data_IF_006349435961
#
_entry.id   IF_006349435961
#
_cell.length_a   1.000
_cell.length_b   1.000
_cell.length_c   1.000
_cell.angle_alpha   90.00
_cell.angle_beta   90.00
_cell.angle_gamma   90.00
#
_symmetry.space_group_name_H-M   'P 1'
#
loop_
_entity.id
_entity.type
_entity.pdbx_description
1 polymer ?
#
# COMPACT_ATOMS: atom_id res chain seq x y z
N UNK A 1 48.94 18.70 -35.93
CA UNK A 1 47.65 19.09 -36.05
C UNK A 1 47.16 18.13 -36.97
N UNK A 2 46.03 17.40 -37.36
CA UNK A 2 45.15 16.73 -38.03
C UNK A 2 44.29 16.45 -37.35
N UNK A 3 43.22 16.82 -36.80
CA UNK A 3 41.71 16.40 -36.40
C UNK A 3 41.14 15.76 -37.48
N UNK A 4 40.15 14.17 -36.70
CA UNK A 4 39.23 13.93 -37.73
C UNK A 4 38.79 12.27 -37.18
N UNK A 5 37.92 11.38 -37.07
CA UNK A 5 36.71 12.29 -37.23
C UNK A 5 36.21 10.90 -36.66
N UNK A 6 34.69 11.39 -35.16
CA UNK A 6 34.05 10.84 -35.17
C UNK A 6 33.03 9.30 -35.19
N UNK A 7 33.74 7.85 -34.46
CA UNK A 7 33.21 7.07 -35.00
C UNK A 7 31.40 6.70 -34.25
N UNK A 8 30.70 6.95 -35.01
CA UNK A 8 29.42 7.26 -34.93
C UNK A 8 28.63 5.65 -34.78
N UNK A 9 28.69 4.81 -33.54
CA UNK A 9 27.98 3.81 -33.11
C UNK A 9 26.41 4.32 -33.11
N UNK A 10 25.64 4.07 -34.05
CA UNK A 10 23.88 3.64 -34.26
C UNK A 10 23.47 2.68 -33.54
N UNK A 11 22.41 3.15 -32.06
CA UNK A 11 22.10 2.13 -31.55
C UNK A 11 20.34 1.99 -32.85
N UNK A 12 20.44 1.40 -33.27
CA UNK A 12 19.25 0.64 -33.95
C UNK A 12 18.31 0.01 -33.35
N UNK A 13 16.90 0.87 -33.26
CA UNK A 13 16.23 0.41 -32.17
C UNK A 13 15.52 -0.79 -32.67
N UNK A 14 14.53 -1.30 -31.97
CA UNK A 14 14.20 -2.83 -31.68
C UNK A 14 14.02 -3.87 -30.76
N UNK A 15 12.93 -3.21 -30.06
CA UNK A 15 12.38 -4.18 -28.93
C UNK A 15 11.29 -3.45 -28.12
N UNK A 16 10.25 -3.09 -28.68
CA UNK A 16 9.22 -2.80 -27.75
C UNK A 16 8.15 -4.21 -26.88
N UNK A 17 9.27 -4.23 -26.02
CA UNK A 17 8.69 -5.28 -24.95
C UNK A 17 7.18 -5.47 -24.70
N UNK A 18 6.44 -5.69 -24.86
CA UNK A 18 4.83 -5.35 -24.80
C UNK A 18 4.61 -5.49 -23.35
N UNK A 19 4.39 -4.70 -22.40
CA UNK A 19 4.01 -4.65 -21.16
C UNK A 19 2.62 -5.34 -21.31
N UNK A 20 2.66 -6.41 -20.88
CA UNK A 20 1.41 -7.56 -20.96
C UNK A 20 0.63 -6.68 -19.96
N UNK A 21 -0.14 -5.88 -20.12
CA UNK A 21 -0.97 -5.29 -18.68
C UNK A 21 -1.93 -6.09 -18.60
N UNK A 22 -1.83 -6.39 -16.48
CA UNK A 22 -2.74 -6.94 -15.72
C UNK A 22 -3.76 -5.69 -15.86
N UNK A 23 -4.99 -6.20 -16.59
CA UNK A 23 -6.04 -5.57 -16.44
C UNK A 23 -6.53 -6.39 -15.28
N UNK A 24 -6.30 -6.60 -13.96
CA UNK A 24 -7.24 -6.84 -12.58
C UNK A 24 -7.54 -5.21 -12.36
N UNK A 25 -8.88 -4.74 -12.94
CA UNK A 25 -9.04 -3.80 -12.26
C UNK A 25 -8.94 -3.19 -11.24
N UNK A 26 -7.68 -2.09 -10.70
CA UNK A 26 -7.17 -1.82 -9.99
C UNK A 26 -8.41 -1.58 -8.78
N UNK A 27 -8.45 -1.94 -7.04
CA UNK A 27 -9.98 -1.68 -6.87
C UNK A 27 -9.59 0.18 -6.82
N UNK A 28 -11.16 0.60 -6.63
CA UNK A 28 -10.40 2.16 -6.77
C UNK A 28 -10.43 2.62 -5.54
N UNK A 29 -10.08 3.98 -5.52
CA UNK A 29 -9.82 4.61 -4.46
C UNK A 29 -10.80 5.00 -3.69
N UNK A 30 -10.75 4.88 -2.08
CA UNK A 30 -11.70 5.59 -1.31
C UNK A 30 -11.58 7.12 -1.21
N UNK A 31 -12.71 7.53 -1.92
CA UNK A 31 -13.36 8.65 -2.39
C UNK A 31 -13.55 9.63 -0.64
N UNK A 32 -13.97 9.14 0.36
CA UNK A 32 -14.21 9.95 1.45
C UNK A 32 -13.28 9.59 2.76
N UNK A 33 -13.20 10.32 3.65
CA UNK A 33 -12.19 9.98 4.83
C UNK A 33 -12.88 8.70 5.46
N UNK A 34 -11.60 7.58 5.92
CA UNK A 34 -11.35 6.36 6.71
C UNK A 34 -12.87 6.35 7.37
N UNK A 35 -12.47 7.50 8.12
CA UNK A 35 -13.69 7.12 9.18
C UNK A 35 -14.85 6.75 8.66
N UNK A 36 -15.60 7.89 7.92
CA UNK A 36 -16.69 7.74 7.45
C UNK A 36 -16.91 6.11 6.80
N UNK A 37 -15.40 5.56 5.69
CA UNK A 37 -15.80 4.44 5.04
C UNK A 37 -16.22 3.41 5.74
N UNK A 38 -15.16 3.54 7.41
CA UNK A 38 -15.37 2.52 8.02
C UNK A 38 -16.25 3.08 8.90
N UNK A 39 -17.48 3.34 9.19
CA UNK A 39 -18.08 3.38 10.35
C UNK A 39 -19.03 2.56 11.02
N UNK A 40 -19.05 1.37 9.89
CA UNK A 40 -19.77 -0.07 10.56
C UNK A 40 -18.42 -0.74 11.36
N UNK A 41 -18.10 -0.74 12.29
CA UNK A 41 -16.75 -1.69 12.89
C UNK A 41 -16.83 -3.01 12.50
N UNK A 42 -18.62 -3.07 12.74
CA UNK A 42 -18.95 -4.95 12.49
C UNK A 42 -18.54 -5.52 11.56
N UNK A 43 -19.07 -4.85 10.58
CA UNK A 43 -18.22 -5.33 9.01
C UNK A 43 -16.69 -4.77 8.95
N UNK A 44 -16.06 -3.99 9.25
CA UNK A 44 -14.67 -3.87 9.37
C UNK A 44 -14.15 -4.99 10.13
N UNK A 45 -14.10 -5.69 11.22
CA UNK A 45 -13.58 -5.99 12.03
C UNK A 45 -14.23 -7.61 12.73
N UNK A 46 -15.26 -7.97 12.67
CA UNK A 46 -15.19 -9.61 12.49
C UNK A 46 -14.81 -10.43 11.29
N UNK A 47 -15.39 -11.73 11.97
CA UNK A 47 -14.90 -12.71 10.64
C UNK A 47 -15.67 -12.57 9.56
N UNK A 48 -14.89 -12.47 8.22
CA UNK A 48 -15.77 -12.48 7.19
C UNK A 48 -16.00 -11.15 6.78
N UNK A 49 -15.62 -10.12 7.69
CA UNK A 49 -15.27 -8.51 7.01
C UNK A 49 -14.12 -8.24 6.90
N UNK A 50 -13.71 -6.94 6.57
CA UNK A 50 -13.24 -5.78 5.55
C UNK A 50 -12.09 -6.94 5.98
N UNK A 51 -11.32 -6.91 7.33
CA UNK A 51 -9.68 -7.34 7.65
C UNK A 51 -9.87 -8.53 7.37
N UNK A 52 -10.70 -9.86 7.70
CA UNK A 52 -10.54 -10.78 7.31
C UNK A 52 -10.22 -10.95 5.41
N UNK A 53 -11.10 -10.57 4.45
CA UNK A 53 -11.38 -10.20 3.26
C UNK A 53 -10.03 -10.26 2.78
N UNK A 54 -9.29 -8.82 3.58
CA UNK A 54 -7.42 -8.62 3.44
C UNK A 54 -6.47 -9.30 3.50
N UNK A 55 -7.25 -9.70 4.79
CA UNK A 55 -6.26 -11.30 5.69
C UNK A 55 -6.11 -12.56 4.59
N UNK A 56 -6.85 -12.92 4.03
CA UNK A 56 -7.01 -13.54 2.83
C UNK A 56 -5.96 -13.86 1.33
N UNK A 57 -6.37 -11.61 0.76
CA UNK A 57 -5.54 -11.46 -0.34
C UNK A 57 -3.86 -11.42 0.19
N UNK A 58 -3.92 -11.63 1.54
CA UNK A 58 -2.32 -11.67 1.74
C UNK A 58 -1.58 -12.73 2.45
N UNK A 59 -2.60 -13.43 2.43
CA UNK A 59 -1.79 -15.13 2.64
C UNK A 59 -0.22 -15.57 1.91
N UNK A 60 -0.16 -14.48 0.63
CA UNK A 60 1.52 -14.94 -0.04
C UNK A 60 2.65 -14.06 0.62
N UNK A 61 2.02 -13.14 2.00
CA UNK A 61 2.79 -12.30 1.80
C UNK A 61 3.27 -12.59 3.65
N UNK A 62 4.77 -12.58 4.12
CA UNK A 62 5.58 -12.61 5.16
C UNK A 62 4.75 -12.02 6.45
N UNK A 63 4.55 -12.15 7.69
CA UNK A 63 4.00 -11.19 8.84
C UNK A 63 5.35 -10.33 8.72
N UNK A 64 6.30 -10.75 9.02
CA UNK A 64 7.25 -9.66 9.09
C UNK A 64 7.59 -8.29 7.89
N UNK A 65 7.06 -8.76 6.70
CA UNK A 65 6.68 -7.24 6.02
C UNK A 65 5.27 -6.42 5.94
N UNK A 66 4.30 -7.61 6.78
CA UNK A 66 3.13 -6.65 6.87
C UNK A 66 3.15 -5.84 8.31
N UNK A 67 3.83 -6.54 9.21
CA UNK A 67 4.34 -5.90 10.51
C UNK A 67 4.74 -4.63 10.08
N UNK A 68 6.30 -4.26 9.39
CA UNK A 68 7.10 -3.08 9.10
C UNK A 68 6.22 -1.74 8.49
N UNK A 69 5.02 -1.86 7.87
CA UNK A 69 4.38 -1.24 7.47
C UNK A 69 3.13 -0.67 8.63
N UNK A 70 3.01 -2.21 9.46
CA UNK A 70 2.13 -1.81 10.84
C UNK A 70 2.86 -0.72 11.47
N UNK A 71 4.10 -0.87 12.11
CA UNK A 71 4.94 -0.26 12.44
C UNK A 71 4.96 1.71 11.71
N UNK A 72 5.54 1.42 10.39
CA UNK A 72 5.07 2.91 10.12
C UNK A 72 4.05 3.40 10.15
N UNK A 73 2.70 2.60 10.23
CA UNK A 73 1.51 3.63 10.28
C UNK A 73 1.32 4.09 12.04
N UNK A 74 1.49 3.20 12.75
CA UNK A 74 1.50 3.24 13.96
C UNK A 74 2.53 4.84 14.53
N UNK A 75 3.72 4.54 13.55
CA UNK A 75 4.35 5.80 14.06
C UNK A 75 4.06 7.02 13.29
N UNK A 76 3.43 7.37 12.49
CA UNK A 76 2.83 7.91 11.79
C UNK A 76 1.57 8.67 12.34
N UNK A 77 0.65 7.44 13.56
CA UNK A 77 -0.90 8.08 14.13
C UNK A 77 0.04 8.76 15.48
N UNK A 78 1.14 8.12 15.84
CA UNK A 78 1.92 8.55 17.88
C UNK A 78 2.28 9.96 17.15
N UNK A 79 3.01 10.15 15.86
CA UNK A 79 3.18 11.89 15.77
C UNK A 79 2.36 12.63 14.99
N UNK A 80 0.78 12.13 14.99
CA UNK A 80 0.28 13.11 14.52
C UNK A 80 -0.42 13.86 16.03
N UNK A 81 -0.08 13.07 17.03
CA UNK A 81 -0.73 13.66 18.70
C UNK A 81 0.63 15.21 18.60
N UNK A 82 1.65 15.30 18.16
CA UNK A 82 2.67 16.30 18.34
C UNK A 82 2.70 17.05 16.92
N UNK A 83 2.74 16.41 16.02
CA UNK A 83 3.38 17.07 14.70
C UNK A 83 1.91 17.83 14.44
N UNK A 84 1.87 18.74 12.58
CA UNK A 84 1.34 19.14 12.06
C UNK A 84 0.69 17.83 11.41
N UNK A 85 -0.75 17.49 11.85
CA UNK A 85 -1.29 16.09 10.80
C UNK A 85 -1.44 16.64 9.04
N UNK A 86 -0.89 18.01 8.75
CA UNK A 86 -0.58 17.81 7.03
C UNK A 86 0.68 17.15 7.06
N UNK A 87 1.93 17.49 7.70
CA UNK A 87 3.19 17.14 7.49
C UNK A 87 3.52 15.72 7.79
N UNK A 88 2.55 15.12 8.64
CA UNK A 88 2.70 13.70 8.64
C UNK A 88 1.54 13.18 7.80
N UNK A 89 0.71 13.61 6.90
CA UNK A 89 0.06 13.09 6.25
C UNK A 89 0.61 12.86 4.88
N UNK A 90 1.52 13.83 4.43
CA UNK A 90 2.37 14.08 3.58
C UNK A 90 3.31 12.73 3.51
N UNK A 91 4.09 12.53 4.39
CA UNK A 91 4.75 11.30 4.72
C UNK A 91 4.42 9.91 5.00
N UNK A 92 3.54 9.93 4.95
CA UNK A 92 2.20 8.81 5.05
C UNK A 92 2.21 8.14 3.75
N UNK A 93 2.21 9.28 2.86
CA UNK A 93 1.48 9.35 1.26
C UNK A 93 2.99 8.58 0.79
N UNK A 94 4.43 8.46 1.68
CA UNK A 94 5.37 7.79 0.71
C UNK A 94 5.70 6.70 0.91
N UNK A 95 4.08 5.83 1.71
CA UNK A 95 4.19 4.46 1.47
C UNK A 95 4.31 4.06 -0.01
N UNK A 96 3.48 4.95 -0.29
CA UNK A 96 3.08 4.20 -1.68
C UNK A 96 3.92 3.76 -2.85
N UNK A 97 4.90 4.95 -3.13
CA UNK A 97 6.08 4.83 -4.00
C UNK A 97 7.02 3.77 -3.42
N UNK A 98 7.03 3.25 -1.89
CA UNK A 98 7.47 2.70 -1.47
C UNK A 98 7.28 1.33 -1.79
N UNK A 99 6.05 1.13 -1.33
CA UNK A 99 4.92 -0.35 -1.27
C UNK A 99 4.78 -0.78 -2.98
N UNK A 100 4.93 0.90 -4.24
CA UNK A 100 4.89 0.37 -5.93
C UNK A 100 6.51 -0.66 -6.13
N UNK A 101 7.75 0.21 -5.43
CA UNK A 101 8.79 -0.24 -5.58
C UNK A 101 9.11 -2.00 -5.39
N UNK A 102 8.29 -1.81 -3.81
CA UNK A 102 8.50 -3.21 -3.41
C UNK A 102 7.46 -4.78 -4.17
N UNK A 103 6.37 -3.97 -5.15
CA UNK A 103 5.52 -4.81 -5.74
C UNK A 103 6.10 -4.90 -6.92
N UNK A 104 6.88 -4.24 -7.68
CA UNK A 104 7.62 -4.37 -8.70
C UNK A 104 8.77 -5.18 -8.64
N UNK A 105 9.77 -5.39 -7.26
CA UNK A 105 10.53 -6.45 -7.02
C UNK A 105 9.87 -7.86 -6.89
N UNK A 106 8.65 -8.27 -6.16
CA UNK A 106 8.43 -9.28 -5.71
C UNK A 106 6.50 -9.23 -5.95
N UNK A 107 5.88 -9.62 -6.59
CA UNK A 107 4.91 -9.62 -7.42
C UNK A 107 4.04 -9.77 -6.38
N UNK A 108 4.24 -10.77 -4.99
CA UNK A 108 3.57 -11.44 -3.82
C UNK A 108 2.81 -9.86 -3.20
N UNK A 109 3.44 -8.78 -2.96
CA UNK A 109 3.59 -8.00 -2.37
C UNK A 109 2.38 -6.91 -3.04
N UNK A 110 2.09 -6.98 -4.46
CA UNK A 110 1.38 -6.37 -5.21
C UNK A 110 -0.29 -6.19 -4.73
N UNK A 111 -1.00 -6.94 -3.52
CA UNK A 111 -2.12 -6.74 -3.06
C UNK A 111 -1.80 -6.13 -1.91
N UNK A 112 -0.87 -5.59 -1.69
CA UNK A 112 -0.45 -4.72 -0.16
C UNK A 112 -0.37 -3.66 -1.23
N UNK A 113 0.43 -3.36 -1.77
CA UNK A 113 0.56 -2.27 -2.76
C UNK A 113 -0.77 -1.64 -2.95
N UNK A 114 -1.68 -2.36 -3.81
CA UNK A 114 -3.38 -2.44 -4.13
C UNK A 114 -4.31 -1.78 -3.19
N UNK A 115 -3.95 -2.54 -2.32
CA UNK A 115 -4.54 -2.14 -0.50
C UNK A 115 -4.10 -0.48 0.14
N UNK A 116 -3.11 -0.29 0.03
CA UNK A 116 -2.52 0.95 0.30
C UNK A 116 -2.59 2.23 -0.71
N UNK A 117 -2.85 1.82 -1.72
CA UNK A 117 -2.69 3.10 -2.74
C UNK A 117 -4.46 2.95 -2.75
N UNK A 118 -5.67 2.40 -2.27
CA UNK A 118 -7.21 2.20 -2.26
C UNK A 118 -7.05 3.03 -1.22
N UNK A 119 -6.43 3.09 0.03
CA UNK A 119 -6.76 3.47 1.11
C UNK A 119 -5.96 4.60 1.77
N UNK A 120 -5.08 5.26 0.95
CA UNK A 120 -3.91 6.34 1.23
C UNK A 120 -4.03 6.96 0.18
N UNK A 121 -4.66 8.25 0.27
CA UNK A 121 -5.14 9.14 -0.58
C UNK A 121 -5.72 10.20 -0.11
N UNK A 122 -5.40 11.25 -1.22
CA UNK A 122 -6.07 12.86 -0.47
C UNK A 122 -7.34 12.71 0.38
N UNK A 123 -8.62 11.95 -0.49
CA UNK A 123 -9.96 12.26 0.13
C UNK A 123 -10.17 11.36 1.55
N UNK A 124 -9.22 10.19 1.45
CA UNK A 124 -9.18 9.07 2.41
C UNK A 124 -8.81 9.20 3.57
N UNK A 125 -7.40 9.97 3.87
CA UNK A 125 -6.67 11.06 5.01
C UNK A 125 -7.27 11.90 4.71
N UNK A 126 -8.05 12.64 5.64
CA UNK A 126 -8.49 13.62 5.97
C UNK A 126 -8.30 14.49 7.85
N UNK A 127 -8.21 13.65 8.51
CA UNK A 127 -8.20 13.84 9.67
C UNK A 127 -7.50 12.86 10.64
N UNK A 128 -6.93 12.88 12.03
CA UNK A 128 -6.20 12.35 12.47
C UNK A 128 -7.27 10.87 13.16
N UNK A 129 -8.66 11.02 12.96
CA UNK A 129 -9.11 10.02 12.98
C UNK A 129 -9.01 8.84 11.97
N UNK A 130 -8.90 9.17 10.69
CA UNK A 130 -8.33 8.15 9.87
C UNK A 130 -7.44 7.71 10.19
N UNK A 131 -6.42 7.69 10.87
CA UNK A 131 -5.36 7.09 11.05
C UNK A 131 -5.37 6.11 12.06
N UNK A 132 -6.03 6.32 13.25
CA UNK A 132 -6.84 5.44 14.06
C UNK A 132 -7.79 4.36 13.03
N UNK A 133 -8.38 4.39 12.52
CA UNK A 133 -8.88 3.69 11.43
C UNK A 133 -8.23 2.95 10.88
N UNK A 134 -6.79 3.53 9.89
CA UNK A 134 -5.88 2.95 9.30
C UNK A 134 -5.19 1.54 9.98
N UNK A 135 -4.87 2.08 11.33
CA UNK A 135 -4.28 1.43 12.17
C UNK A 135 -4.77 0.50 13.22
N UNK A 136 -6.07 0.76 13.17
CA UNK A 136 -7.15 -0.68 13.90
C UNK A 136 -7.55 -1.72 12.47
N UNK A 137 -8.02 -1.19 11.02
CA UNK A 137 -7.88 -2.22 10.43
C UNK A 137 -7.01 -2.61 9.98
N UNK A 138 -5.27 -2.37 9.75
CA UNK A 138 -4.64 -2.84 9.56
C UNK A 138 -3.93 -3.93 10.71
N UNK A 139 -3.85 -3.86 11.78
CA UNK A 139 -3.56 -4.54 12.89
C UNK A 139 -4.68 -5.94 12.87
N UNK A 140 -6.14 -5.67 12.66
CA UNK A 140 -7.16 -6.70 12.53
C UNK A 140 -6.93 -7.50 11.22
N UNK A 141 -6.22 -6.77 9.93
CA UNK A 141 -5.63 -7.49 9.28
C UNK A 141 -4.68 -8.90 9.55
N UNK A 142 -3.77 -8.60 9.97
CA UNK A 142 -2.55 -9.00 10.21
C UNK A 142 -2.85 -10.24 11.60
N UNK A 143 -3.78 -9.81 12.43
CA UNK A 143 -4.16 -11.36 13.29
C UNK A 143 -5.10 -12.16 12.93
N UNK A 144 -5.90 -11.78 11.46
CA UNK A 144 -6.67 -12.59 10.62
C UNK A 144 -5.67 -13.20 9.69
N UNK A 145 -4.57 -12.69 9.43
CA UNK A 145 -3.67 -13.24 8.41
C UNK A 145 -2.78 -14.32 9.30
N UNK A 146 -2.49 -13.98 10.52
CA UNK A 146 -1.37 -14.96 11.67
C UNK A 146 -2.30 -16.10 11.88
N UNK A 147 -3.76 -15.99 12.44
CA UNK A 147 -4.81 -16.76 12.42
C UNK A 147 -5.16 -18.15 11.77
N UNK A 148 -4.83 -17.53 10.14
CA UNK A 148 -5.05 -18.23 9.01
C UNK A 148 -4.38 -19.10 8.68
N UNK A 149 -2.94 -18.68 9.36
CA UNK A 149 -1.22 -19.72 8.67
C UNK A 149 -1.51 -20.91 9.77
N UNK A 150 -2.36 -20.48 10.80
CA UNK A 150 -2.19 -21.76 11.73
C UNK A 150 -2.63 -22.63 11.70
N UNK A 151 -4.11 -22.32 10.58
CA UNK A 151 -5.45 -23.64 10.18
C UNK A 151 -4.28 -24.52 9.37
N UNK A 152 -3.75 -23.61 7.69
CA UNK A 152 -3.42 -24.39 7.04
C UNK A 152 -2.23 -24.90 6.94
#
# INVERSE_FOLDING_TARGET
>A
MGYDARNNRSWGNGGQGRRQGYTTEAEPQIEISLAKHYCNKGQMLLPNGTADVYAGKFRNITNHQLRKILDQIKNFKSQSGKENFEKVRSQLFFLLPMAAYNAGRDRNLKPLYDFLHRHINEKSICEKQDLDVLDELFTSIIAYHAYNKVKG
#
